data_IF_803570095393
#
_entry.id   IF_803570095393
#
_cell.length_a   1.000
_cell.length_b   1.000
_cell.length_c   1.000
_cell.angle_alpha   90.00
_cell.angle_beta   90.00
_cell.angle_gamma   90.00
#
_symmetry.space_group_name_H-M   'P 1'
#
loop_
_entity.id
_entity.type
_entity.pdbx_description
1 polymer ?
#
# COMPACT_ATOMS: atom_id res chain seq x y z
N UNK A 1 -4.86 8.51 18.98
CA UNK A 1 -3.56 9.54 19.25
C UNK A 1 -4.18 10.63 19.58
N UNK A 2 -3.83 11.81 20.15
CA UNK A 2 -3.98 13.30 20.14
C UNK A 2 -3.59 13.85 18.40
N UNK A 3 -4.78 14.48 18.12
CA UNK A 3 -4.52 15.31 16.63
C UNK A 3 -4.04 16.43 16.56
N UNK A 4 -3.05 16.68 17.46
CA UNK A 4 -2.51 17.85 17.62
C UNK A 4 -1.30 17.74 17.33
N UNK A 5 -0.49 16.34 17.31
CA UNK A 5 0.67 15.86 17.22
C UNK A 5 1.33 15.93 15.70
N UNK A 6 0.03 15.80 14.81
CA UNK A 6 -0.17 15.40 13.26
C UNK A 6 0.70 16.58 12.52
N UNK A 7 2.09 16.97 12.78
CA UNK A 7 2.53 17.79 11.41
C UNK A 7 2.36 17.23 9.79
N UNK A 8 3.28 17.72 9.34
CA UNK A 8 3.54 17.63 7.70
C UNK A 8 4.20 16.20 7.45
N UNK A 9 4.70 15.64 8.67
CA UNK A 9 5.47 14.69 8.54
C UNK A 9 4.62 13.49 8.48
N UNK A 10 3.27 13.85 8.58
CA UNK A 10 2.49 12.44 8.92
C UNK A 10 2.11 11.65 7.59
N UNK A 11 2.25 12.26 6.34
CA UNK A 11 2.32 11.35 5.15
C UNK A 11 3.72 10.44 5.21
N UNK A 12 4.52 11.00 5.95
CA UNK A 12 5.75 9.93 5.88
C UNK A 12 6.28 8.87 7.56
N UNK A 13 4.82 9.53 8.13
CA UNK A 13 4.54 8.39 9.02
C UNK A 13 5.16 8.56 10.40
N UNK A 14 5.15 10.22 10.53
CA UNK A 14 5.33 10.62 12.04
C UNK A 14 4.05 10.70 12.95
N UNK A 15 3.18 10.00 12.64
CA UNK A 15 2.55 9.63 13.88
C UNK A 15 2.46 8.17 14.09
N UNK A 16 2.28 7.78 15.53
CA UNK A 16 2.08 6.48 15.74
C UNK A 16 0.76 6.03 15.67
N UNK A 17 0.83 4.82 15.16
CA UNK A 17 -0.64 3.86 15.18
C UNK A 17 -0.57 2.96 15.85
N UNK A 18 -1.52 2.03 16.09
CA UNK A 18 -1.40 0.57 16.74
C UNK A 18 -1.40 -0.17 15.60
N UNK A 19 -0.87 -1.32 15.73
CA UNK A 19 -0.68 -2.04 14.21
C UNK A 19 -1.95 -2.99 13.74
N UNK A 20 -2.83 -3.19 14.50
CA UNK A 20 -4.45 -3.49 14.71
C UNK A 20 -4.93 -2.52 14.10
N UNK A 21 -4.84 -1.18 13.97
CA UNK A 21 -5.67 -0.41 13.23
C UNK A 21 -5.53 -0.47 11.90
N UNK A 22 -4.24 -0.23 12.06
CA UNK A 22 -3.33 -0.15 10.55
C UNK A 22 -3.49 -1.30 9.58
N UNK A 23 -3.72 -2.57 10.23
CA UNK A 23 -4.03 -3.89 9.35
C UNK A 23 -5.31 -3.69 9.12
N UNK A 24 -6.46 -3.47 9.96
CA UNK A 24 -7.69 -2.89 9.70
C UNK A 24 -8.28 -2.21 8.79
N UNK A 25 -7.11 -1.09 8.65
CA UNK A 25 -7.52 -0.03 7.40
C UNK A 25 -6.68 -0.15 5.88
N UNK A 26 -5.66 -1.24 6.06
CA UNK A 26 -5.63 -2.12 5.36
C UNK A 26 -6.32 -3.20 4.33
N UNK A 27 -6.82 -3.29 5.39
CA UNK A 27 -8.21 -4.74 4.83
C UNK A 27 -9.29 -3.88 3.98
N UNK A 28 -9.87 -2.28 4.16
CA UNK A 28 -10.29 -1.88 3.84
C UNK A 28 -10.52 -1.87 1.79
N UNK A 29 -8.98 -1.61 1.57
CA UNK A 29 -8.49 -1.49 0.16
C UNK A 29 -8.88 -3.71 -0.27
N UNK A 30 -8.59 -4.26 0.08
CA UNK A 30 -8.90 -5.37 -0.17
C UNK A 30 -10.02 -5.62 0.00
N UNK A 31 -11.33 -5.23 0.32
CA UNK A 31 -12.38 -5.38 0.75
C UNK A 31 -13.32 -4.40 -0.16
N UNK A 32 -12.66 -3.98 -1.50
CA UNK A 32 -13.20 -2.97 -2.27
C UNK A 32 -13.88 -1.56 -1.34
N UNK A 33 -13.26 -1.07 -0.54
CA UNK A 33 -13.95 -0.15 0.46
C UNK A 33 -14.86 -0.30 1.68
N UNK A 34 -15.25 -1.47 1.73
CA UNK A 34 -15.74 -1.78 3.17
C UNK A 34 -14.73 -2.10 4.21
N UNK A 35 -15.35 -1.10 5.26
CA UNK A 35 -14.52 -1.13 6.52
C UNK A 35 -15.29 -2.26 7.36
N UNK A 36 -15.03 -3.10 7.73
CA UNK A 36 -15.19 -4.33 9.02
C UNK A 36 -14.40 -3.58 10.31
N UNK A 37 -15.23 -3.47 10.96
CA UNK A 37 -14.77 -3.23 12.39
C UNK A 37 -13.50 -4.49 13.12
N UNK A 38 -12.48 -4.65 13.54
CA UNK A 38 -11.97 -5.34 13.88
C UNK A 38 -12.65 -5.97 15.42
N UNK A 39 -12.70 -7.05 15.42
CA UNK A 39 -12.47 -7.49 17.14
C UNK A 39 -12.43 -8.93 17.19
N UNK A 40 -11.83 -9.28 18.58
CA UNK A 40 -11.08 -10.83 18.80
C UNK A 40 -12.59 -11.80 19.33
N UNK A 41 -13.55 -11.06 20.60
CA UNK A 41 -14.19 -11.53 21.04
C UNK A 41 -15.52 -11.94 20.06
N UNK A 42 -16.00 -13.22 19.22
CA UNK A 42 -16.69 -13.42 18.31
C UNK A 42 -18.47 -13.50 18.89
N UNK A 43 -18.17 -14.21 20.33
CA UNK A 43 -19.35 -14.64 20.76
C UNK A 43 -19.05 -15.65 22.23
N UNK A 44 -19.69 -14.65 23.01
CA UNK A 44 -19.95 -15.48 25.06
C UNK A 44 -20.45 -16.22 24.59
N UNK A 45 -20.55 -18.04 25.66
CA UNK A 45 -21.55 -18.14 26.28
C UNK A 45 -21.36 -18.96 27.67
N UNK A 46 -22.49 -18.95 27.93
CA UNK A 46 -22.58 -19.80 29.17
C UNK A 46 -22.25 -21.30 29.20
N UNK A 47 -22.29 -21.87 30.34
CA UNK A 47 -22.02 -23.55 30.25
C UNK A 47 -23.37 -24.09 29.76
N UNK A 48 -24.23 -23.61 30.21
CA UNK A 48 -25.48 -24.50 29.15
C UNK A 48 -26.32 -23.60 27.72
N UNK A 49 -25.27 -23.44 27.31
CA UNK A 49 -25.38 -22.85 25.92
C UNK A 49 -25.65 -21.63 25.78
N UNK A 50 -26.72 -20.58 26.76
CA UNK A 50 -26.70 -19.35 26.59
C UNK A 50 -25.86 -18.37 25.87
N UNK A 51 -26.51 -17.80 25.01
CA UNK A 51 -25.70 -16.35 24.54
C UNK A 51 -25.75 -15.83 25.18
N UNK A 52 -24.51 -14.99 25.68
CA UNK A 52 -24.45 -14.09 26.80
C UNK A 52 -24.30 -12.44 25.58
N UNK A 53 -23.66 -12.60 24.55
CA UNK A 53 -23.46 -11.84 23.67
C UNK A 53 -22.74 -12.55 22.68
N UNK A 54 -23.10 -11.71 21.38
CA UNK A 54 -22.60 -12.08 19.64
C UNK A 54 -22.05 -10.76 18.91
N UNK A 55 -21.22 -11.24 18.17
CA UNK A 55 -20.41 -9.65 17.98
C UNK A 55 -21.41 -9.86 16.15
N UNK A 56 -22.62 -8.70 15.98
CA UNK A 56 -22.52 -8.58 14.99
C UNK A 56 -21.99 -7.83 14.29
N UNK A 57 -21.29 -8.02 12.93
CA UNK A 57 -20.30 -6.90 12.31
C UNK A 57 -21.12 -6.46 11.02
N UNK A 58 -21.78 -4.73 11.36
CA UNK A 58 -22.18 -4.37 9.91
C UNK A 58 -20.74 -4.00 9.10
N UNK A 59 -20.56 -3.96 7.76
CA UNK A 59 -19.45 -3.45 7.45
C UNK A 59 -20.31 -2.21 6.57
N UNK A 60 -18.81 -1.01 6.74
CA UNK A 60 -19.16 0.12 6.63
C UNK A 60 -18.61 0.47 5.39
N UNK A 61 -19.12 1.28 4.52
CA UNK A 61 -18.02 1.94 3.31
C UNK A 61 -16.89 3.40 3.90
N UNK A 62 -15.92 2.55 3.64
CA UNK A 62 -14.58 3.94 4.02
C UNK A 62 -13.96 4.67 3.11
N UNK A 63 -13.82 3.43 1.69
CA UNK A 63 -13.67 4.23 0.12
C UNK A 63 -14.55 3.47 -0.69
N UNK A 64 -14.73 4.73 -1.69
CA UNK A 64 -15.11 4.19 -3.62
C UNK A 64 -14.47 3.03 -3.49
N UNK A 65 -15.48 2.52 -4.11
CA UNK A 65 -14.66 0.81 -4.72
C UNK A 65 -14.04 1.30 -5.63
N UNK A 66 -14.08 2.41 -6.51
CA UNK A 66 -12.84 2.33 -7.72
C UNK A 66 -11.65 2.92 -6.82
N UNK A 67 -11.74 3.89 -6.15
CA UNK A 67 -10.33 4.36 -5.12
C UNK A 67 -9.75 3.21 -4.79
N UNK A 68 -10.48 2.01 -3.79
CA UNK A 68 -9.85 1.23 -3.67
C UNK A 68 -9.60 0.15 -4.13
N UNK A 69 -9.66 -0.32 -5.28
CA UNK A 69 -9.42 -0.93 -6.38
C UNK A 69 -8.23 -0.21 -7.19
N UNK A 70 -8.09 1.08 -7.22
CA UNK A 70 -6.77 1.56 -7.83
C UNK A 70 -5.61 1.50 -7.14
N UNK A 71 -5.80 1.52 -5.64
CA UNK A 71 -4.68 1.27 -4.55
C UNK A 71 -4.44 0.02 -4.68
N UNK A 72 -5.46 -1.14 -4.93
CA UNK A 72 -5.03 -2.57 -4.53
C UNK A 72 -3.82 -2.50 -6.38
N UNK A 73 -4.57 -2.18 -7.29
CA UNK A 73 -4.03 -2.61 -8.70
C UNK A 73 -2.35 -2.06 -8.75
N UNK A 74 -1.86 -0.31 -7.75
CA UNK A 74 -0.58 -0.40 -7.56
C UNK A 74 0.13 -1.02 -6.69
N UNK A 75 -0.28 -1.32 -5.54
CA UNK A 75 -0.08 -1.94 -4.57
C UNK A 75 0.76 -3.89 -4.97
N UNK A 76 -0.16 -3.87 -5.49
CA UNK A 76 0.32 -5.52 -6.33
C UNK A 76 0.75 -5.42 -7.42
N UNK A 77 1.18 -4.84 -8.19
CA UNK A 77 2.23 -4.50 -9.29
C UNK A 77 3.61 -4.99 -8.91
N UNK A 78 3.91 -5.80 -9.14
CA UNK A 78 5.35 -6.50 -9.30
C UNK A 78 6.55 -5.64 -9.45
N UNK A 79 6.09 -5.37 -11.24
CA UNK A 79 6.92 -4.68 -12.10
C UNK A 79 7.25 -3.57 -11.65
N UNK A 80 5.89 -2.59 -11.39
CA UNK A 80 6.56 -1.39 -11.01
C UNK A 80 7.51 -1.56 -9.63
N UNK A 81 7.31 -2.34 -9.00
CA UNK A 81 8.17 -2.17 -7.82
C UNK A 81 9.64 -3.06 -7.75
N UNK A 82 9.97 -3.47 -8.63
CA UNK A 82 10.43 -4.65 -8.87
C UNK A 82 12.27 -3.64 -8.70
N UNK A 83 12.51 -2.61 -9.20
CA UNK A 83 13.63 -1.48 -9.85
C UNK A 83 13.72 -1.23 -7.78
N UNK A 84 13.05 -0.75 -7.12
CA UNK A 84 13.12 -0.90 -5.88
C UNK A 84 13.64 -2.02 -4.93
N UNK A 85 12.83 -3.42 -5.15
CA UNK A 85 13.16 -4.37 -4.17
C UNK A 85 13.86 -5.84 -5.01
N UNK A 86 13.52 -5.48 -6.04
CA UNK A 86 14.05 -6.93 -7.27
C UNK A 86 12.94 -7.67 -7.38
N UNK A 87 12.67 -8.13 -8.98
CA UNK A 87 11.81 -8.95 -8.91
C UNK A 87 11.08 -10.14 -8.45
N UNK A 88 11.92 -10.63 -7.37
CA UNK A 88 11.65 -11.80 -6.71
C UNK A 88 12.06 -10.95 -4.80
N UNK A 89 11.92 -10.19 -4.74
CA UNK A 89 11.41 -9.64 -3.55
C UNK A 89 10.58 -10.64 -2.24
N UNK A 90 10.80 -10.13 -1.16
CA UNK A 90 10.23 -10.54 -0.02
C UNK A 90 8.75 -10.19 -0.31
N UNK A 91 8.10 -9.28 -0.82
CA UNK A 91 6.66 -8.93 -1.14
C UNK A 91 6.22 -9.74 -2.07
N UNK A 92 6.85 -10.84 -3.18
CA UNK A 92 6.60 -11.84 -4.28
C UNK A 92 5.96 -13.05 -3.01
N UNK A 93 4.46 -13.59 -3.13
CA UNK A 93 4.12 -14.67 -3.10
C UNK A 93 3.96 -15.56 -3.95
N UNK A 94 4.67 -16.59 -4.75
CA UNK A 94 4.06 -17.60 -5.79
C UNK A 94 2.64 -17.59 -6.01
N UNK A 95 1.90 -17.76 -6.76
CA UNK A 95 0.82 -17.97 -7.28
C UNK A 95 -0.30 -17.32 -6.11
N UNK A 96 -0.27 -16.20 -6.14
CA UNK A 96 -1.05 -15.31 -5.09
C UNK A 96 -0.70 -14.34 -5.74
N UNK A 97 -1.79 -13.46 -5.95
CA UNK A 97 -2.18 -11.85 -6.06
C UNK A 97 -2.19 -11.12 -4.77
N UNK A 98 -0.66 -10.32 -4.18
CA UNK A 98 -0.86 -9.91 -3.58
C UNK A 98 0.00 -8.20 -3.30
N UNK A 99 -1.17 -7.69 -2.90
CA UNK A 99 -1.00 -5.81 -2.39
C UNK A 99 -0.24 -5.80 -1.41
N UNK A 100 0.99 -4.92 -1.16
CA UNK A 100 2.13 -4.85 0.23
C UNK A 100 2.48 -3.29 0.08
N UNK A 101 2.94 -2.89 0.94
CA UNK A 101 3.29 -2.05 1.39
C UNK A 101 4.07 -1.87 2.72
N UNK A 102 5.88 -1.20 2.27
CA UNK A 102 6.98 -1.37 3.02
C UNK A 102 6.41 -0.18 4.19
N UNK A 103 7.08 -0.12 5.45
CA UNK A 103 7.34 1.05 5.97
C UNK A 103 8.60 0.69 7.08
N UNK A 104 9.30 2.00 7.06
CA UNK A 104 10.82 1.99 7.78
C UNK A 104 10.48 3.21 8.51
N UNK A 105 10.35 3.69 9.78
CA UNK A 105 11.29 4.60 10.73
C UNK A 105 12.66 5.09 10.47
N UNK A 106 12.61 6.33 10.80
CA UNK A 106 14.11 6.80 10.90
C UNK A 106 15.33 6.36 11.66
N UNK A 107 16.12 5.75 11.22
CA UNK A 107 17.25 5.19 11.74
C UNK A 107 17.26 3.88 11.96
N UNK A 108 15.70 3.28 11.14
CA UNK A 108 15.99 1.69 11.02
C UNK A 108 15.50 1.72 12.29
N UNK A 109 14.54 2.20 13.22
CA UNK A 109 14.13 1.72 14.49
C UNK A 109 12.77 0.64 14.40
N UNK A 110 11.69 0.64 13.55
CA UNK A 110 10.87 0.00 13.30
C UNK A 110 11.17 -0.45 11.77
N UNK A 111 10.68 -1.30 11.70
CA UNK A 111 10.19 -2.29 10.29
C UNK A 111 8.89 -2.15 9.85
N UNK A 112 8.21 -2.25 9.15
CA UNK A 112 6.55 -2.71 8.82
C UNK A 112 6.74 -3.08 7.27
N UNK A 113 6.00 -4.62 7.46
CA UNK A 113 5.09 -4.80 6.08
C UNK A 113 3.67 -4.79 6.20
N UNK A 114 3.31 -4.44 5.46
CA UNK A 114 1.50 -4.89 5.74
C UNK A 114 1.01 -4.63 4.07
N UNK A 115 0.43 -6.02 3.95
CA UNK A 115 -0.06 -6.45 2.91
C UNK A 115 -0.87 -7.50 2.91
N UNK A 116 -1.91 -7.70 1.79
CA UNK A 116 -3.59 -7.83 1.56
C UNK A 116 -3.44 -8.42 0.55
N UNK A 117 -4.86 -9.40 0.61
CA UNK A 117 -5.89 -9.77 -0.57
C UNK A 117 -7.30 -9.48 -0.91
N UNK A 118 -8.06 -10.02 -1.22
CA UNK A 118 -9.35 -9.69 -1.16
C UNK A 118 -9.65 -10.71 0.11
N UNK A 119 -8.93 -11.81 0.53
CA UNK A 119 -9.72 -12.30 1.70
C UNK A 119 -8.82 -12.44 3.36
N UNK A 120 -7.47 -11.69 3.12
CA UNK A 120 -7.14 -11.45 4.19
C UNK A 120 -5.83 -9.97 4.38
N UNK A 121 -5.88 -9.64 5.32
CA UNK A 121 -4.97 -8.55 5.63
C UNK A 121 -3.95 -8.91 6.71
N UNK A 122 -2.81 -8.60 6.74
CA UNK A 122 -1.66 -9.46 7.52
C UNK A 122 -0.68 -8.13 7.81
N UNK A 123 -0.16 -7.34 8.98
CA UNK A 123 0.76 -6.73 9.42
C UNK A 123 1.95 -7.55 10.20
N UNK A 124 3.23 -7.42 9.62
CA UNK A 124 4.21 -7.20 10.56
C UNK A 124 5.11 -6.38 11.06
N UNK A 125 5.49 -6.66 11.91
CA UNK A 125 6.29 -5.54 12.77
C UNK A 125 7.56 -6.30 13.11
N UNK A 126 8.52 -5.26 13.02
CA UNK A 126 10.08 -5.62 13.52
C UNK A 126 10.48 -4.45 14.16
N UNK A 127 11.18 -4.66 15.45
CA UNK A 127 11.97 -3.47 16.26
C UNK A 127 12.38 -3.73 17.21
N UNK A 128 13.58 -3.07 18.52
CA UNK A 128 13.88 -3.18 19.44
C UNK A 128 12.89 -2.90 20.49
N UNK A 129 12.61 -3.21 21.34
CA UNK A 129 11.96 -2.90 22.35
C UNK A 129 12.43 -1.53 23.09
N UNK A 130 13.82 -1.11 23.33
CA UNK A 130 14.53 -0.49 23.87
C UNK A 130 14.85 0.69 22.69
N UNK A 131 13.83 0.87 21.67
CA UNK A 131 14.02 1.40 20.40
C UNK A 131 15.22 1.70 19.98
N UNK A 132 16.41 0.87 19.55
CA UNK A 132 18.08 0.94 19.07
C UNK A 132 17.41 0.94 18.03
N UNK A 133 18.51 1.17 16.68
CA UNK A 133 18.50 0.82 15.74
C UNK A 133 18.58 -1.03 15.18
N UNK A 134 17.75 -1.51 14.86
CA UNK A 134 18.01 -2.79 13.83
C UNK A 134 18.91 -3.02 13.04
N UNK A 135 19.19 -1.82 11.57
CA UNK A 135 20.16 -2.10 10.77
C UNK A 135 20.70 -0.71 10.20
N UNK A 136 21.54 -1.09 9.54
CA UNK A 136 21.81 0.66 8.76
C UNK A 136 21.20 0.58 7.77
N UNK A 137 20.38 -0.13 6.86
CA UNK A 137 19.44 0.56 5.99
C UNK A 137 18.34 -0.87 5.48
N UNK A 138 17.27 -0.33 5.76
CA UNK A 138 16.31 -1.16 4.55
C UNK A 138 15.40 -1.79 5.20
N UNK A 139 15.43 -1.73 7.11
CA UNK A 139 14.96 -2.58 7.72
C UNK A 139 13.41 -3.03 7.25
N UNK A 140 12.59 -2.63 6.55
CA UNK A 140 11.09 -2.96 6.23
C UNK A 140 11.13 -4.43 5.41
N UNK A 141 11.84 -4.42 4.02
CA UNK A 141 11.86 -5.53 3.64
C UNK A 141 12.62 -6.52 3.77
N UNK A 142 13.73 -5.99 4.89
CA UNK A 142 14.98 -7.23 5.15
C UNK A 142 14.51 -7.60 6.07
N UNK A 143 13.86 -6.72 7.37
CA UNK A 143 13.58 -7.29 8.80
C UNK A 143 11.93 -8.32 8.56
N UNK A 144 11.45 -7.35 8.42
CA UNK A 144 9.73 -8.11 8.45
C UNK A 144 8.93 -8.35 6.92
N UNK A 145 9.85 -8.33 6.11
CA UNK A 145 9.59 -8.99 4.40
C UNK A 145 9.45 -10.52 4.74
N UNK A 146 10.87 -11.20 5.41
CA UNK A 146 10.84 -12.16 4.88
C UNK A 146 9.67 -13.04 5.86
N UNK A 147 9.16 -12.48 7.25
CA UNK A 147 8.36 -13.16 8.23
C UNK A 147 7.01 -12.83 7.52
N UNK A 148 6.37 -11.99 7.04
CA UNK A 148 5.32 -11.17 6.65
C UNK A 148 5.05 -12.44 5.05
N UNK A 149 6.22 -12.76 4.34
CA UNK A 149 5.91 -13.58 3.36
C UNK A 149 5.76 -15.37 3.82
N UNK A 150 6.90 -15.33 4.53
CA UNK A 150 6.45 -17.03 5.43
C UNK A 150 4.92 -17.19 5.97
N UNK A 151 4.40 -16.40 6.37
CA UNK A 151 2.90 -16.20 6.92
C UNK A 151 2.09 -16.63 5.53
N UNK A 152 2.35 -15.72 4.79
CA UNK A 152 1.23 -15.26 3.79
C UNK A 152 1.44 -16.95 2.49
N UNK A 153 2.47 -17.34 2.66
CA UNK A 153 2.91 -18.48 1.59
C UNK A 153 1.51 -19.73 2.78
N UNK A 154 1.96 -19.37 4.12
CA UNK A 154 0.74 -20.83 4.58
C UNK A 154 -0.31 -20.64 4.58
N UNK A 155 -0.88 -19.17 4.73
CA UNK A 155 -2.15 -18.80 5.07
C UNK A 155 -3.07 -18.77 3.91
N UNK A 156 -2.67 -18.26 2.51
CA UNK A 156 -2.88 -18.13 1.53
C UNK A 156 -3.65 -19.68 0.59
N UNK A 157 -2.57 -20.52 1.15
CA UNK A 157 -3.03 -21.70 0.83
C UNK A 157 -4.16 -23.15 1.47
N UNK A 158 -5.10 -21.83 2.45
CA UNK A 158 -5.75 -22.18 3.54
C UNK A 158 -7.37 -21.54 3.61
N UNK A 159 -7.03 -20.55 2.72
CA UNK A 159 -8.19 -19.44 2.24
C UNK A 159 -8.71 -19.33 0.27
N UNK A 160 -9.68 -19.47 0.22
CA UNK A 160 -10.07 -18.91 -1.05
C UNK A 160 -9.25 -18.03 -2.05
N UNK A 161 -8.84 -18.23 -3.22
CA UNK A 161 -7.70 -17.61 -3.79
C UNK A 161 -8.53 -17.07 -4.82
N UNK A 162 -8.36 -15.39 -3.69
CA UNK A 162 -9.40 -14.74 -4.46
C UNK A 162 -8.07 -13.68 -5.32
N UNK A 163 -8.46 -13.28 -6.57
CA UNK A 163 -7.95 -11.92 -7.29
C UNK A 163 -8.14 -10.81 -7.01
N UNK A 164 -7.45 -9.93 -6.96
CA UNK A 164 -7.89 -8.50 -7.22
C UNK A 164 -8.54 -7.87 -8.30
N UNK A 165 -10.09 -7.62 -8.02
CA UNK A 165 -11.02 -6.96 -9.57
C UNK A 165 -10.20 -5.72 -9.86
N UNK A 166 -9.61 -5.93 -11.20
CA UNK A 166 -8.88 -4.72 -11.76
C UNK A 166 -10.15 -3.31 -11.56
N UNK A 167 -9.43 -1.93 -11.10
CA UNK A 167 -10.13 -0.91 -11.46
C UNK A 167 -10.80 -0.70 -12.72
N UNK A 168 -11.73 0.54 -13.18
CA UNK A 168 -11.77 0.51 -14.30
C UNK A 168 -11.05 1.74 -14.66
N UNK A 169 -11.29 1.39 -16.07
CA UNK A 169 -9.53 2.59 -16.68
C UNK A 169 -10.11 4.11 -16.73
N UNK A 170 -9.18 4.66 -16.56
CA UNK A 170 -8.91 6.07 -16.02
C UNK A 170 -8.27 6.90 -17.38
N UNK A 171 -8.95 7.48 -18.11
CA UNK A 171 -8.27 8.16 -19.36
C UNK A 171 -8.52 9.90 -18.75
N UNK A 172 -7.40 10.39 -18.73
CA UNK A 172 -7.06 12.05 -18.91
C UNK A 172 -7.12 12.67 -20.52
N UNK A 173 -7.70 14.07 -20.63
CA UNK A 173 -7.36 14.53 -21.28
C UNK A 173 -6.04 14.92 -22.00
N UNK A 174 -5.15 15.51 -21.01
CA UNK A 174 -3.80 14.60 -20.81
C UNK A 174 -3.30 13.93 -20.89
N UNK A 175 -2.61 13.73 -22.38
CA UNK A 175 -2.14 12.40 -22.54
C UNK A 175 -0.87 11.68 -21.73
N UNK A 176 -0.25 12.32 -21.25
CA UNK A 176 0.97 12.31 -20.38
C UNK A 176 0.20 11.53 -19.30
N UNK A 177 -0.81 11.77 -18.50
CA UNK A 177 -1.52 10.92 -16.97
C UNK A 177 -2.21 9.32 -17.85
N UNK A 178 -2.04 9.67 -19.04
CA UNK A 178 -2.20 8.07 -19.98
C UNK A 178 -1.11 7.22 -20.15
N UNK A 179 0.41 7.71 -19.94
CA UNK A 179 1.35 7.28 -19.93
C UNK A 179 2.12 7.23 -21.39
N UNK A 180 1.33 7.98 -22.03
CA UNK A 180 1.77 8.75 -23.21
C UNK A 180 2.73 9.77 -23.22
N UNK A 181 3.68 9.85 -23.91
CA UNK A 181 5.00 10.40 -24.12
C UNK A 181 4.78 11.45 -25.23
N UNK A 182 4.10 10.83 -26.69
CA UNK A 182 4.00 11.43 -28.05
C UNK A 182 2.99 11.63 -28.37
N UNK A 183 2.53 12.17 -29.73
CA UNK A 183 1.48 12.42 -30.17
C UNK A 183 1.73 12.96 -31.71
N UNK A 184 0.79 12.92 -32.08
CA UNK A 184 0.73 13.57 -33.66
C UNK A 184 1.03 15.24 -33.33
N UNK A 185 -0.01 15.58 -32.48
CA UNK A 185 0.64 17.11 -31.89
C UNK A 185 1.57 17.53 -31.19
N UNK A 186 2.25 16.63 -30.48
CA UNK A 186 3.24 16.65 -29.80
C UNK A 186 3.97 15.51 -29.86
N UNK A 187 5.43 15.44 -31.08
CA UNK A 187 5.96 14.55 -31.46
C UNK A 187 6.96 14.12 -30.66
N UNK A 188 7.64 15.40 -30.22
CA UNK A 188 8.62 15.08 -29.03
C UNK A 188 7.82 14.71 -27.23
N UNK A 189 8.83 14.34 -26.58
CA UNK A 189 8.43 13.82 -25.34
C UNK A 189 8.64 15.06 -24.89
N UNK A 190 7.80 14.91 -23.88
CA UNK A 190 7.42 16.42 -22.62
C UNK A 190 7.55 16.13 -21.21
N UNK A 191 7.87 17.02 -20.28
CA UNK A 191 8.10 16.88 -18.94
C UNK A 191 6.56 16.69 -18.05
N UNK A 192 6.12 16.19 -17.21
CA UNK A 192 4.79 17.14 -16.17
C UNK A 192 4.09 17.92 -16.86
N UNK A 193 5.15 19.33 -16.39
CA UNK A 193 5.01 21.07 -16.22
C UNK A 193 4.41 21.33 -17.80
N UNK A 194 4.61 20.33 -18.83
CA UNK A 194 4.49 21.00 -20.06
C UNK A 194 3.07 21.14 -20.38
N UNK A 195 2.12 19.98 -19.81
CA UNK A 195 0.86 19.87 -20.02
C UNK A 195 0.04 20.48 -18.78
N UNK A 196 0.63 20.30 -17.96
CA UNK A 196 -0.14 20.94 -16.46
C UNK A 196 0.21 22.59 -16.23
N UNK A 197 1.13 22.81 -16.45
CA UNK A 197 1.24 24.50 -16.31
C UNK A 197 2.90 24.91 -16.70
N UNK A 198 3.12 25.35 -17.73
CA UNK A 198 4.19 25.96 -18.56
C UNK A 198 4.49 27.16 -18.06
N UNK A 199 4.12 27.65 -17.17
CA UNK A 199 4.40 28.95 -16.19
C UNK A 199 5.03 28.48 -15.39
N UNK A 200 5.07 27.31 -14.76
CA UNK A 200 5.66 27.09 -12.93
C UNK A 200 7.23 27.70 -13.61
N UNK A 201 7.39 28.40 -12.33
CA UNK A 201 9.42 28.30 -11.90
C UNK A 201 9.95 27.46 -12.66
N UNK A 202 9.70 26.20 -12.03
CA UNK A 202 10.70 25.00 -12.49
C UNK A 202 10.55 24.25 -13.96
N UNK A 203 9.47 25.19 -14.58
CA UNK A 203 9.13 24.10 -15.72
C UNK A 203 10.40 24.19 -16.84
N UNK A 204 11.26 25.43 -16.67
CA UNK A 204 12.20 25.30 -17.90
C UNK A 204 13.64 24.68 -16.79
N UNK A 205 13.73 24.45 -15.80
CA UNK A 205 14.62 23.50 -15.14
C UNK A 205 14.19 21.93 -15.56
N UNK A 206 12.88 21.57 -15.60
CA UNK A 206 12.87 19.99 -15.97
C UNK A 206 12.35 19.52 -17.14
N UNK A 207 12.18 20.78 -18.09
CA UNK A 207 12.14 20.84 -19.66
C UNK A 207 13.29 20.08 -20.26
N UNK A 208 14.60 20.87 -19.50
CA UNK A 208 15.61 20.83 -20.40
C UNK A 208 16.25 19.58 -20.25
N UNK A 209 15.56 18.89 -19.01
CA UNK A 209 16.45 17.39 -18.47
C UNK A 209 15.95 16.48 -20.14
N UNK A 210 14.17 16.83 -20.18
CA UNK A 210 13.53 15.73 -21.48
C UNK A 210 14.27 16.18 -22.63
N UNK A 211 14.38 17.50 -23.10
CA UNK A 211 15.08 18.04 -24.09
C UNK A 211 16.43 17.76 -24.72
N UNK A 212 17.36 17.67 -23.15
CA UNK A 212 18.56 17.21 -23.69
C UNK A 212 18.90 15.37 -23.77
N UNK A 213 18.15 14.40 -22.95
CA UNK A 213 18.35 13.47 -23.07
C UNK A 213 17.89 12.48 -24.51
N UNK A 214 16.89 13.25 -25.07
CA UNK A 214 16.49 12.91 -26.60
C UNK A 214 17.28 13.51 -27.55
N UNK A 215 17.62 14.39 -27.17
CA UNK A 215 19.29 14.59 -28.66
C UNK A 215 20.32 13.86 -28.31
N UNK A 216 21.09 13.04 -27.74
CA UNK A 216 21.95 11.83 -27.49
C UNK A 216 21.51 10.55 -28.84
#
# INVERSE_FOLDING_TARGET
GDKSRFGLSLVLGGAEVKLVDLVSAYGVFGSDGMRSPWGLVQRIERGDGTVVEERLVEPTRALDQQTARMISDILSDNQARSAAFGASSALVVPGFSVAAKTGTTQENRDAWVVGYTPTIAVGVWTGNNHNESMTTTGAGISASGPLWNAFMRVALKKLPSNRFNPPDPVFSEKMMFNGQTTSSEFPEPHNILFFINQNDQQFKNWEWAVRTFNRL
#
